data_IF_223603683388
#
_entry.id   IF_223603683388
#
_cell.length_a   1.000
_cell.length_b   1.000
_cell.length_c   1.000
_cell.angle_alpha   90.00
_cell.angle_beta   90.00
_cell.angle_gamma   90.00
#
_symmetry.space_group_name_H-M   'P 1'
#
loop_
_entity.id
_entity.type
_entity.pdbx_description
1 polymer ?
#
# COMPACT_ATOMS: atom_id res chain seq x y z
N UNK A 1 -15.91 -1.15 -14.12
CA UNK A 1 -14.95 -0.37 -13.07
C UNK A 1 -14.22 0.71 -13.46
N UNK A 2 -13.84 1.62 -12.87
CA UNK A 2 -13.04 2.99 -13.12
C UNK A 2 -11.70 2.42 -13.61
N UNK A 3 -10.61 2.81 -14.20
CA UNK A 3 -9.27 2.00 -14.17
C UNK A 3 -8.87 2.65 -12.55
N UNK A 4 -8.18 1.84 -11.63
CA UNK A 4 -7.79 1.86 -10.67
C UNK A 4 -6.52 2.71 -10.93
N UNK A 5 -5.64 3.20 -11.94
CA UNK A 5 -4.36 3.63 -12.18
C UNK A 5 -4.66 5.37 -12.32
N UNK A 6 -5.84 5.68 -12.91
CA UNK A 6 -6.47 7.02 -13.67
C UNK A 6 -6.92 7.36 -12.25
N UNK A 7 -7.26 7.11 -11.02
CA UNK A 7 -8.23 7.17 -9.55
C UNK A 7 -7.05 7.80 -8.93
N UNK A 8 -5.97 7.35 -8.61
CA UNK A 8 -4.93 7.37 -8.12
C UNK A 8 -3.91 8.14 -8.43
N UNK A 9 -3.53 8.55 -9.60
CA UNK A 9 -2.92 9.23 -10.66
C UNK A 9 -3.75 10.65 -11.06
N UNK A 10 -4.72 10.27 -11.30
CA UNK A 10 -5.32 11.65 -12.15
C UNK A 10 -6.90 11.72 -11.72
N UNK A 11 -6.78 11.84 -10.31
CA UNK A 11 -8.42 12.03 -9.56
C UNK A 11 -9.08 13.43 -9.75
N UNK A 12 -8.33 14.39 -10.00
CA UNK A 12 -9.19 15.46 -10.31
C UNK A 12 -9.33 15.24 -11.84
N UNK A 13 -8.65 14.93 -12.93
CA UNK A 13 -9.21 14.72 -14.26
C UNK A 13 -10.32 13.65 -14.28
N UNK A 14 -10.68 12.37 -13.50
CA UNK A 14 -11.35 11.67 -13.44
C UNK A 14 -12.71 12.60 -12.74
N UNK A 15 -12.50 13.76 -12.24
CA UNK A 15 -13.68 14.15 -10.65
C UNK A 15 -14.38 15.17 -12.17
N UNK A 16 -13.88 16.13 -12.81
CA UNK A 16 -14.01 16.65 -14.39
C UNK A 16 -15.34 16.05 -14.94
N UNK A 17 -14.67 14.81 -15.49
CA UNK A 17 -15.31 14.04 -16.71
C UNK A 17 -16.88 13.61 -15.95
N UNK A 18 -16.77 12.77 -14.99
CA UNK A 18 -17.60 12.52 -13.93
C UNK A 18 -18.58 14.19 -13.61
N UNK A 19 -17.97 14.80 -13.16
CA UNK A 19 -18.87 16.07 -12.82
C UNK A 19 -19.45 16.78 -14.24
N UNK A 20 -19.33 16.27 -15.46
CA UNK A 20 -20.17 16.45 -16.74
C UNK A 20 -21.28 15.50 -16.86
N UNK A 21 -21.07 14.38 -16.24
CA UNK A 21 -22.38 13.18 -16.33
C UNK A 21 -23.53 13.15 -14.90
N UNK A 22 -22.89 14.93 -14.57
CA UNK A 22 -23.75 15.25 -12.93
C UNK A 22 -23.64 14.25 -11.75
N UNK A 23 -21.77 13.42 -11.58
CA UNK A 23 -21.57 12.68 -10.36
C UNK A 23 -20.32 13.75 -9.75
N UNK A 24 -20.60 13.93 -8.43
CA UNK A 24 -19.32 14.47 -8.03
C UNK A 24 -18.60 13.51 -7.46
N UNK A 25 -17.43 13.45 -8.01
CA UNK A 25 -16.16 12.40 -7.24
C UNK A 25 -15.56 13.04 -5.88
N UNK A 26 -15.63 12.47 -4.71
CA UNK A 26 -15.03 12.88 -3.30
C UNK A 26 -13.79 12.48 -3.73
N UNK A 27 -12.59 13.47 -3.98
CA UNK A 27 -11.63 13.36 -4.64
C UNK A 27 -10.53 13.92 -3.16
N UNK A 28 -10.72 14.18 -1.83
CA UNK A 28 -10.44 14.33 -0.67
C UNK A 28 -10.54 12.83 0.30
N UNK A 29 -11.26 12.34 -0.06
CA UNK A 29 -11.35 11.27 1.06
C UNK A 29 -10.95 10.03 -0.16
N UNK A 30 -10.56 10.00 -1.41
CA UNK A 30 -10.24 8.63 -2.41
C UNK A 30 -8.36 9.23 -2.04
N UNK A 31 -7.70 10.76 -1.96
CA UNK A 31 -6.77 11.25 -1.76
C UNK A 31 -6.26 10.21 -0.70
N UNK A 32 -6.92 10.57 0.81
CA UNK A 32 -6.45 10.43 1.77
C UNK A 32 -6.13 8.84 2.09
N UNK A 33 -7.31 8.24 1.48
CA UNK A 33 -7.34 6.30 1.35
C UNK A 33 -6.11 5.73 1.09
N UNK A 34 -5.80 6.18 -0.38
CA UNK A 34 -4.48 6.29 -1.27
C UNK A 34 -3.39 6.68 -0.25
N UNK A 35 -2.68 7.62 0.51
CA UNK A 35 -2.19 8.00 1.41
C UNK A 35 -1.88 6.83 2.52
N UNK A 36 -3.10 6.51 2.92
CA UNK A 36 -3.18 5.40 3.69
C UNK A 36 -3.16 4.18 3.64
N UNK A 37 -2.89 3.79 1.99
CA UNK A 37 -2.53 2.72 1.20
C UNK A 37 -1.05 2.09 1.17
N UNK A 38 -0.93 3.78 0.48
CA UNK A 38 0.66 3.46 0.37
C UNK A 38 1.51 3.25 1.82
N UNK A 39 1.18 4.05 3.24
CA UNK A 39 1.93 3.73 4.38
C UNK A 39 1.93 2.19 4.79
N UNK A 40 0.81 1.63 4.83
CA UNK A 40 0.23 0.26 5.31
C UNK A 40 1.00 -0.50 4.23
N UNK A 41 1.11 -0.47 3.01
CA UNK A 41 2.09 -0.94 1.94
C UNK A 41 3.28 -0.96 2.17
N UNK A 42 3.99 -0.12 2.31
CA UNK A 42 5.46 0.24 2.80
C UNK A 42 5.38 -0.65 4.38
N UNK A 43 4.91 -0.47 5.35
CA UNK A 43 4.85 -1.33 6.79
C UNK A 43 4.83 -2.45 6.47
N UNK A 44 4.11 -3.02 5.99
CA UNK A 44 3.58 -4.37 5.44
C UNK A 44 5.25 -5.29 4.72
N UNK A 45 5.81 -4.78 3.57
CA UNK A 45 6.62 -4.71 3.23
C UNK A 45 7.96 -4.71 4.07
N UNK A 46 8.12 -4.04 5.04
CA UNK A 46 9.16 -3.85 6.14
C UNK A 46 8.88 -4.75 7.53
N UNK A 47 7.89 -5.12 7.77
CA UNK A 47 7.55 -6.29 8.80
C UNK A 47 7.65 -7.57 7.69
N UNK A 48 7.77 -7.89 6.54
CA UNK A 48 7.93 -9.05 5.75
C UNK A 48 9.43 -9.15 5.60
N UNK A 49 9.94 -7.71 5.64
CA UNK A 49 12.01 -8.13 5.45
C UNK A 49 11.96 -8.49 6.82
N UNK A 50 11.85 -8.08 7.98
CA UNK A 50 11.84 -8.16 9.37
C UNK A 50 11.90 -9.45 9.84
N UNK A 51 10.79 -10.22 10.12
CA UNK A 51 10.30 -11.62 9.83
C UNK A 51 11.20 -12.19 8.88
N UNK A 52 11.78 -12.30 7.72
CA UNK A 52 12.57 -13.09 7.09
C UNK A 52 14.07 -12.97 7.54
N UNK A 53 14.14 -12.27 7.97
CA UNK A 53 15.90 -11.61 8.55
C UNK A 53 15.80 -12.03 9.60
N UNK A 54 14.73 -12.67 10.83
CA UNK A 54 15.24 -13.15 12.07
C UNK A 54 14.65 -14.65 11.63
N UNK A 55 13.97 -14.88 10.70
CA UNK A 55 13.76 -16.35 10.75
C UNK A 55 15.38 -17.09 9.92
N UNK A 56 15.82 -16.16 9.26
CA UNK A 56 17.25 -16.35 8.60
C UNK A 56 18.58 -17.05 9.74
N UNK A 57 18.86 -15.52 10.73
CA UNK A 57 18.53 -15.42 12.19
C UNK A 57 18.60 -16.88 13.15
N UNK A 58 17.49 -17.42 13.16
CA UNK A 58 17.14 -18.43 13.97
C UNK A 58 17.64 -19.45 13.38
N UNK A 59 17.48 -19.52 11.62
CA UNK A 59 17.87 -21.25 11.17
C UNK A 59 19.71 -20.87 11.41
N UNK A 60 20.45 -20.14 11.33
CA UNK A 60 21.40 -19.88 11.74
C UNK A 60 22.49 -20.46 12.79
N UNK A 61 21.51 -19.86 13.90
CA UNK A 61 21.92 -20.16 15.36
C UNK A 61 21.29 -21.65 15.34
N UNK A 62 20.39 -21.83 15.32
CA UNK A 62 20.30 -23.68 15.28
C UNK A 62 21.40 -24.42 14.49
N UNK A 63 21.68 -23.81 13.16
CA UNK A 63 23.16 -24.70 12.89
C UNK A 63 24.00 -24.70 13.18
N UNK A 64 24.46 -23.72 14.28
CA UNK A 64 25.56 -23.34 15.46
C UNK A 64 25.64 -24.19 16.29
N UNK A 65 24.48 -24.69 16.65
CA UNK A 65 23.57 -25.08 18.25
C UNK A 65 23.65 -23.98 19.26
N UNK A 66 23.44 -22.76 19.10
CA UNK A 66 23.15 -21.69 19.59
C UNK A 66 22.01 -21.80 20.18
N UNK A 67 21.48 -21.49 21.70
CA UNK A 67 20.36 -21.53 22.15
C UNK A 67 19.29 -20.63 21.29
N UNK A 68 18.03 -20.88 20.77
CA UNK A 68 17.24 -19.89 20.24
C UNK A 68 16.03 -19.56 20.96
#
# INVERSE_FOLDING_TARGET
MLDPNLLRNEPDAVAEKLARRGYKLDVETLRSLEERRKVLQVETENLQAERNSRSKSIGQAKARGEDI
#
